data_IF_056115217444
#
_entry.id   IF_056115217444
#
_cell.length_a   1.000
_cell.length_b   1.000
_cell.length_c   1.000
_cell.angle_alpha   90.00
_cell.angle_beta   90.00
_cell.angle_gamma   90.00
#
_symmetry.space_group_name_H-M   'P 1'
#
loop_
_entity.id
_entity.type
_entity.pdbx_description
1 polymer ?
#
# COMPACT_ATOMS: atom_id res chain seq x y z
N UNK A 1 -0.50 -19.00 -6.70
CA UNK A 1 0.32 -17.81 -6.24
C UNK A 1 0.30 -16.60 -5.27
N UNK A 2 0.89 -16.21 -4.13
CA UNK A 2 -0.01 -15.52 -3.33
C UNK A 2 1.13 -14.08 -3.08
N UNK A 3 0.67 -12.95 -3.13
CA UNK A 3 1.45 -11.67 -3.34
C UNK A 3 0.83 -11.32 -2.09
N UNK A 4 1.75 -10.50 -1.25
CA UNK A 4 1.90 -9.42 -0.39
C UNK A 4 1.88 -8.01 -0.85
N UNK A 5 0.85 -7.20 -0.45
CA UNK A 5 0.47 -6.02 -0.86
C UNK A 5 0.77 -4.83 -0.25
N UNK A 6 1.52 -4.00 -0.66
CA UNK A 6 1.74 -2.13 0.27
C UNK A 6 1.29 -1.35 -0.02
N UNK A 7 0.56 -0.34 0.46
CA UNK A 7 -0.21 0.58 0.07
C UNK A 7 0.26 2.10 0.84
N UNK A 8 0.69 2.58 0.22
CA UNK A 8 1.17 4.00 0.77
C UNK A 8 0.56 5.00 0.68
N UNK A 9 -0.09 5.59 1.09
CA UNK A 9 -1.06 6.61 1.00
C UNK A 9 -2.26 6.23 1.08
N UNK A 10 -2.92 5.04 2.41
CA UNK A 10 -4.24 4.77 2.31
C UNK A 10 -5.51 5.69 2.39
N UNK A 11 -5.36 6.58 1.34
CA UNK A 11 -6.61 7.74 1.04
C UNK A 11 -7.77 7.26 0.13
N UNK A 12 -8.56 7.81 0.09
CA UNK A 12 -9.80 7.38 -0.95
C UNK A 12 -9.59 6.37 -2.15
N UNK A 13 -8.32 6.76 -2.98
CA UNK A 13 -8.05 5.81 -3.75
C UNK A 13 -7.46 4.48 -3.41
N UNK A 14 -6.63 4.39 -2.70
CA UNK A 14 -6.00 3.16 -2.30
C UNK A 14 -7.09 2.64 -1.57
N UNK A 15 -8.00 3.29 -0.69
CA UNK A 15 -9.04 2.16 -0.06
C UNK A 15 -10.37 1.85 -0.80
N UNK A 16 -10.53 2.60 -2.19
CA UNK A 16 -11.41 1.80 -3.23
C UNK A 16 -10.53 0.84 -4.04
N UNK A 17 -9.39 0.85 -4.07
CA UNK A 17 -8.97 -0.24 -4.68
C UNK A 17 -8.81 -1.65 -3.74
N UNK A 18 -8.49 -1.43 -2.25
CA UNK A 18 -8.54 -2.14 -1.51
C UNK A 18 -10.01 -3.29 -1.16
N UNK A 19 -11.15 -2.12 -1.35
CA UNK A 19 -12.44 -2.45 -1.28
C UNK A 19 -12.74 -3.66 -2.47
N UNK A 20 -11.94 -2.85 -3.92
CA UNK A 20 -12.48 -4.15 -5.26
C UNK A 20 -11.52 -4.90 -4.93
N UNK A 21 -10.48 -4.95 -4.48
CA UNK A 21 -9.44 -6.21 -4.62
C UNK A 21 -9.91 -7.45 -3.75
N UNK A 22 -10.72 -6.92 -2.50
CA UNK A 22 -11.60 -8.01 -1.68
C UNK A 22 -12.61 -8.28 -2.12
N UNK A 23 -13.49 -7.43 -2.78
CA UNK A 23 -14.61 -8.02 -3.38
C UNK A 23 -14.43 -9.31 -4.56
N UNK A 24 -12.86 -8.94 -5.42
CA UNK A 24 -12.74 -9.93 -6.95
C UNK A 24 -11.88 -10.78 -5.98
N UNK A 25 -11.88 -10.95 -4.60
CA UNK A 25 -10.66 -11.91 -4.25
C UNK A 25 -10.73 -13.51 -4.43
N UNK A 26 -12.26 -13.66 -4.78
CA UNK A 26 -13.03 -14.95 -5.39
C UNK A 26 -12.45 -15.62 -6.75
N UNK A 27 -12.86 -14.15 -7.17
CA UNK A 27 -12.77 -14.08 -8.67
C UNK A 27 -11.11 -14.52 -9.00
N UNK A 28 -10.67 -13.49 -8.62
CA UNK A 28 -9.10 -13.97 -8.84
C UNK A 28 -8.48 -15.19 -8.22
N UNK A 29 -8.67 -15.77 -7.58
CA UNK A 29 -8.70 -17.11 -6.76
C UNK A 29 -8.48 -18.39 -7.83
N UNK A 30 -10.37 -17.89 -8.31
CA UNK A 30 -11.00 -19.31 -9.02
C UNK A 30 -10.63 -19.20 -10.74
N UNK A 31 -10.07 -18.06 -11.09
CA UNK A 31 -10.35 -17.87 -12.45
C UNK A 31 -8.22 -17.35 -12.90
N UNK A 32 -7.30 -16.97 -11.87
CA UNK A 32 -6.66 -16.16 -11.81
C UNK A 32 -5.27 -17.64 -11.34
N UNK A 33 -5.93 -18.15 -9.91
CA UNK A 33 -4.92 -18.91 -8.79
C UNK A 33 -3.97 -18.46 -7.77
N UNK A 34 -4.88 -16.73 -7.76
CA UNK A 34 -4.19 -15.22 -7.37
C UNK A 34 -4.78 -15.03 -6.06
N UNK A 35 -4.09 -15.26 -5.14
CA UNK A 35 -4.67 -15.02 -3.57
C UNK A 35 -3.19 -13.54 -3.19
N UNK A 36 -3.90 -13.49 -2.49
CA UNK A 36 -2.89 -11.70 -2.09
C UNK A 36 -2.98 -11.61 -0.02
N UNK A 37 -2.49 -11.22 -0.06
CA UNK A 37 -2.78 -10.41 1.76
C UNK A 37 -1.93 -8.87 1.46
N UNK A 38 -2.92 -7.81 2.68
CA UNK A 38 -1.91 -6.64 2.69
C UNK A 38 -0.87 -6.66 3.79
N UNK A 39 0.26 -6.19 3.68
CA UNK A 39 1.11 -6.69 4.50
C UNK A 39 1.96 -4.89 4.96
N UNK A 40 1.42 -3.61 4.73
CA UNK A 40 1.95 -2.49 4.82
C UNK A 40 0.80 -1.77 4.44
N UNK A 41 0.77 -0.38 5.56
CA UNK A 41 -0.05 0.50 5.08
C UNK A 41 0.61 1.69 6.04
N UNK A 42 0.65 3.01 4.63
CA UNK A 42 0.82 4.27 5.40
C UNK A 42 -0.28 5.09 4.61
N UNK A 43 -0.60 5.68 5.84
CA UNK A 43 -2.11 7.10 6.05
C UNK A 43 -0.82 8.34 6.36
N UNK A 44 -1.66 9.04 5.70
CA UNK A 44 -1.60 10.57 5.91
C UNK A 44 -2.12 11.18 7.36
N UNK A 45 -2.65 10.64 7.86
CA UNK A 45 -3.03 10.99 9.48
C UNK A 45 -3.63 10.36 10.57
N UNK A 46 -3.49 8.84 10.20
CA UNK A 46 -4.14 7.78 10.76
C UNK A 46 -2.84 6.86 10.98
N UNK A 47 -1.66 7.44 11.04
CA UNK A 47 -0.37 6.33 11.20
C UNK A 47 -0.10 5.25 10.29
N UNK A 48 0.51 4.15 10.61
CA UNK A 48 0.96 3.49 10.04
C UNK A 48 0.83 1.89 10.84
N UNK A 49 1.14 0.98 10.10
CA UNK A 49 1.26 -0.42 9.96
C UNK A 49 1.59 -1.26 9.24
N UNK A 50 2.33 -2.20 10.07
CA UNK A 50 2.62 -3.48 8.90
C UNK A 50 2.64 -4.55 9.92
N UNK A 51 2.59 -5.69 9.01
CA UNK A 51 2.38 -6.99 9.23
C UNK A 51 2.61 -8.38 8.33
N UNK A 52 3.95 -8.29 8.53
CA UNK A 52 4.31 -9.54 7.19
C UNK A 52 3.30 -10.75 7.58
N UNK A 53 2.79 -11.17 8.15
CA UNK A 53 1.60 -12.67 7.94
C UNK A 53 0.38 -11.67 7.77
N UNK A 54 0.03 -10.21 7.65
CA UNK A 54 -0.84 -9.92 7.28
C UNK A 54 -1.89 -9.14 8.02
N UNK A 55 -2.47 -7.87 7.29
CA UNK A 55 -3.27 -6.88 8.47
C UNK A 55 -4.92 -7.26 7.68
N UNK A 56 -5.80 -7.12 8.77
CA UNK A 56 -6.96 -6.92 8.76
C UNK A 56 -7.61 -5.75 7.90
N UNK A 57 -7.31 -5.71 7.09
CA UNK A 57 -7.86 -4.86 5.69
C UNK A 57 -9.26 -4.01 6.22
N UNK A 58 -10.10 -4.74 6.82
CA UNK A 58 -11.52 -4.73 6.91
C UNK A 58 -11.46 -3.97 7.83
N UNK A 59 -10.60 -4.08 8.94
CA UNK A 59 -10.39 -3.41 10.33
C UNK A 59 -9.81 -1.87 9.95
N UNK A 60 -8.50 -2.13 8.69
CA UNK A 60 -8.11 -1.19 8.28
C UNK A 60 -9.21 0.18 8.03
N UNK A 61 -10.04 -0.33 6.92
CA UNK A 61 -10.65 0.51 6.57
C UNK A 61 -12.31 1.03 7.57
N UNK A 62 -12.49 0.65 8.00
CA UNK A 62 -13.36 1.32 9.99
C UNK A 62 -12.68 2.13 10.71
N UNK A 63 -11.18 2.14 10.72
CA UNK A 63 -10.45 2.71 11.35
C UNK A 63 -10.38 3.96 11.22
N UNK A 64 -9.74 3.98 9.65
CA UNK A 64 -9.90 5.16 8.77
C UNK A 64 -10.89 6.00 8.44
N UNK A 65 -12.14 5.49 8.44
CA UNK A 65 -13.36 5.64 8.69
C UNK A 65 -14.11 6.42 9.14
N UNK A 66 -13.79 5.93 10.58
CA UNK A 66 -14.26 6.62 12.10
C UNK A 66 -13.04 7.51 12.33
N UNK A 67 -11.70 7.85 12.10
CA UNK A 67 -11.36 8.97 12.03
C UNK A 67 -9.83 8.43 13.19
N UNK A 68 -9.77 6.90 13.46
CA UNK A 68 -8.82 6.21 14.42
C UNK A 68 -7.32 5.67 13.78
N UNK A 69 -7.03 5.82 14.74
CA UNK A 69 -5.64 5.19 14.18
C UNK A 69 -5.21 4.03 13.98
N UNK A 70 -4.80 3.46 12.92
CA UNK A 70 -4.34 2.08 12.37
C UNK A 70 -3.19 1.33 13.26
N UNK A 71 -2.63 1.69 13.72
CA UNK A 71 -1.36 1.27 14.89
C UNK A 71 -1.63 -0.46 15.51
N UNK A 72 -2.90 -0.29 15.76
CA UNK A 72 -3.31 -1.54 16.83
C UNK A 72 -3.10 -2.54 15.98
N UNK A 73 -3.28 -2.65 14.46
CA UNK A 73 -3.12 -3.75 13.38
C UNK A 73 -1.38 -4.04 13.21
N UNK A 74 -0.86 -2.95 13.86
CA UNK A 74 1.00 -3.42 13.13
C UNK A 74 1.17 -4.19 14.36
N UNK A 75 2.04 -5.37 13.90
CA UNK A 75 2.31 -6.04 14.62
C UNK A 75 4.38 -5.79 15.68
N UNK A 76 4.83 -4.28 14.91
CA UNK A 76 5.42 -3.65 15.54
C UNK A 76 5.63 -1.98 15.04
N UNK A 77 6.56 -1.62 15.88
CA UNK A 77 6.19 0.13 15.84
C UNK A 77 6.82 0.55 14.39
N UNK A 78 6.61 1.34 13.76
CA UNK A 78 6.88 1.89 12.43
C UNK A 78 6.50 3.23 12.26
N UNK A 79 7.63 4.05 11.80
CA UNK A 79 7.55 5.71 12.06
C UNK A 79 7.22 6.54 10.90
N UNK A 80 7.32 5.95 9.86
CA UNK A 80 6.93 6.78 8.21
C UNK A 80 6.62 5.82 7.29
N UNK A 81 6.35 6.22 5.94
CA UNK A 81 6.13 5.50 4.75
C UNK A 81 7.26 4.80 4.32
N UNK A 82 8.67 4.95 4.65
CA UNK A 82 10.14 4.21 3.65
C UNK A 82 9.85 3.38 5.03
N UNK A 83 9.83 3.25 6.34
CA UNK A 83 9.84 2.20 7.31
C UNK A 83 8.78 0.97 6.74
N UNK A 84 7.11 1.60 6.78
CA UNK A 84 6.64 0.55 6.48
C UNK A 84 6.91 -0.06 4.81
N UNK A 85 7.40 0.44 3.96
CA UNK A 85 7.81 0.07 2.20
C UNK A 85 8.79 -0.90 2.70
N UNK A 86 10.00 -0.71 3.97
CA UNK A 86 10.99 -1.46 3.37
C UNK A 86 11.19 -2.97 4.94
N UNK A 87 9.69 -2.73 5.78
CA UNK A 87 9.54 -3.60 6.83
C UNK A 87 8.28 -4.24 6.47
N UNK A 88 7.45 -4.32 5.35
CA UNK A 88 6.34 -4.64 5.07
C UNK A 88 6.24 -6.10 4.33
N UNK A 89 7.95 -6.73 3.59
CA UNK A 89 7.91 -7.51 2.82
C UNK A 89 7.00 -8.23 1.33
N UNK A 90 6.25 -6.64 0.88
CA UNK A 90 5.51 -6.48 0.04
C UNK A 90 6.22 -7.35 -1.25
N UNK A 91 5.38 -8.08 -2.30
CA UNK A 91 5.96 -7.87 -3.47
C UNK A 91 5.40 -7.25 -4.50
N UNK A 92 4.47 -6.12 -3.57
CA UNK A 92 4.03 -5.35 -5.10
C UNK A 92 3.45 -3.94 -4.15
N UNK A 93 4.55 -2.97 -4.59
CA UNK A 93 3.65 -1.45 -3.55
C UNK A 93 2.99 -0.89 -4.47
N UNK A 94 1.90 -0.35 -3.82
CA UNK A 94 1.09 0.82 -4.39
C UNK A 94 0.88 1.95 -3.92
N UNK A 95 1.96 3.00 -4.65
CA UNK A 95 2.09 4.49 -4.31
C UNK A 95 0.95 5.45 -5.03
N UNK A 96 0.24 6.02 -3.68
CA UNK A 96 -0.90 6.67 -3.62
C UNK A 96 -0.44 8.00 -2.88
N UNK A 97 0.22 7.76 -2.18
CA UNK A 97 0.44 9.09 -1.12
C UNK A 97 0.34 10.88 -1.88
N UNK A 98 0.16 11.65 -1.36
CA UNK A 98 -0.24 13.04 -2.05
C UNK A 98 1.65 13.35 -2.63
N UNK A 99 1.87 13.75 -3.96
CA UNK A 99 2.77 14.66 -4.27
C UNK A 99 2.88 15.89 -4.54
N UNK A 100 4.43 16.44 -4.46
CA UNK A 100 4.77 17.49 -4.44
C UNK A 100 4.53 17.55 -6.31
N UNK A 101 4.13 18.06 -6.70
CA UNK A 101 4.23 18.24 -8.47
C UNK A 101 5.73 18.83 -9.24
N UNK A 102 6.43 19.49 -8.44
CA UNK A 102 7.73 19.93 -8.88
C UNK A 102 8.76 19.14 -8.43
N UNK A 103 8.82 18.45 -7.36
CA UNK A 103 10.04 17.57 -6.95
C UNK A 103 9.74 15.96 -6.91
N UNK A 104 8.52 15.48 -7.22
CA UNK A 104 8.17 14.14 -6.81
C UNK A 104 8.03 13.89 -5.35
N UNK A 105 8.68 14.57 -4.70
CA UNK A 105 8.63 13.60 -3.61
C UNK A 105 6.93 13.67 -2.45
N UNK A 106 7.24 13.47 -1.85
CA UNK A 106 7.82 11.70 -1.05
C UNK A 106 7.63 10.33 -2.03
N UNK A 107 6.72 10.62 -3.13
CA UNK A 107 6.56 9.61 -4.00
C UNK A 107 7.98 9.02 -4.96
N UNK A 108 8.42 9.39 -5.20
CA UNK A 108 10.26 9.18 -5.88
C UNK A 108 10.89 8.00 -4.98
N UNK A 109 11.21 8.75 -3.81
CA UNK A 109 11.55 8.10 -2.66
C UNK A 109 11.13 6.82 -2.36
N UNK A 110 9.52 6.77 -2.57
CA UNK A 110 8.77 5.60 -2.38
C UNK A 110 9.08 4.63 -3.21
N UNK A 111 9.17 4.74 -4.28
CA UNK A 111 9.04 3.90 -5.82
C UNK A 111 10.61 3.63 -5.53
N UNK A 112 11.55 4.52 -5.62
CA UNK A 112 13.44 3.84 -5.39
C UNK A 112 13.22 2.58 -4.08
N UNK A 113 12.49 2.96 -3.52
CA UNK A 113 12.57 2.26 -2.09
C UNK A 113 12.15 0.67 -2.17
N UNK A 114 10.81 0.83 -2.98
CA UNK A 114 10.05 -0.24 -3.00
C UNK A 114 10.96 -1.06 -4.49
N UNK A 115 11.68 -0.61 -5.42
CA UNK A 115 12.22 -1.59 -6.82
C UNK A 115 13.76 -1.78 -5.98
N UNK A 116 14.50 -0.89 -5.27
CA UNK A 116 15.47 -1.66 -4.77
C UNK A 116 15.49 -2.58 -3.79
N UNK A 117 14.14 -3.05 -3.25
CA UNK A 117 14.10 -4.48 -2.41
C UNK A 117 12.92 -5.33 -3.42
N UNK A 118 13.21 -4.88 -4.30
CA UNK A 118 12.78 -6.31 -5.66
C UNK A 118 11.07 -5.80 -5.47
N UNK A 119 10.63 -5.14 -5.25
CA UNK A 119 8.85 -4.89 -5.50
C UNK A 119 8.39 -4.44 -6.49
N UNK A 120 7.62 -4.83 -7.10
CA UNK A 120 6.85 -4.19 -8.16
C UNK A 120 6.38 -2.85 -8.01
N UNK A 121 6.24 -1.82 -8.36
CA UNK A 121 5.99 -0.71 -7.94
C UNK A 121 4.61 0.52 -8.76
N UNK A 122 3.68 0.77 -8.49
CA UNK A 122 2.60 0.73 -9.15
C UNK A 122 1.98 2.00 -8.67
N UNK A 123 2.57 3.32 -9.96
CA UNK A 123 1.54 4.66 -9.22
C UNK A 123 0.64 5.41 -9.80
N UNK A 124 -0.64 5.55 -8.90
CA UNK A 124 -1.49 6.73 -9.48
C UNK A 124 -1.21 7.99 -9.48
N UNK A 125 0.09 8.24 -9.48
CA UNK A 125 0.62 10.02 -8.88
C UNK A 125 0.72 10.33 -10.37
N UNK A 126 0.00 11.12 -11.41
CA UNK A 126 -0.08 11.60 -12.29
C UNK A 126 1.28 13.04 -12.50
N UNK A 127 2.62 12.73 -12.13
CA UNK A 127 3.62 14.11 -12.48
C UNK A 127 3.53 14.49 -13.88
N UNK A 128 3.81 15.43 -14.24
CA UNK A 128 3.88 16.22 -15.72
C UNK A 128 4.31 15.24 -16.55
N UNK A 129 5.39 13.76 -16.38
CA UNK A 129 5.60 12.65 -17.38
C UNK A 129 4.70 11.59 -16.51
N UNK A 130 3.90 11.07 -16.96
CA UNK A 130 3.18 9.76 -16.80
C UNK A 130 3.65 9.07 -17.25
N UNK A 131 4.39 8.12 -16.04
CA UNK A 131 5.09 6.89 -16.80
C UNK A 131 4.50 6.13 -15.33
N UNK A 132 3.80 5.08 -15.89
CA UNK A 132 3.41 3.86 -15.00
C UNK A 132 4.64 2.85 -14.42
N UNK A 133 5.63 2.80 -13.83
CA UNK A 133 6.69 1.73 -13.88
C UNK A 133 6.25 0.61 -13.88
N UNK A 134 5.36 -0.09 -14.38
CA UNK A 134 5.32 -1.72 -14.15
C UNK A 134 7.11 -2.74 -14.53
N UNK A 135 7.36 -2.33 -14.14
CA UNK A 135 8.77 -3.70 -14.08
C UNK A 135 8.68 -4.46 -13.01
#
# INVERSE_FOLDING_TARGET
>A
MHYKLALIGFGNVARSLAKLLIRKQDLLKEKHGITFSFTGLSTGRHGFAVNPDGLDIQKALELVESGQSIFPLSSFDVQDSLSVIQHSQADVMFENSPVNTQTGQPALDHIRTALNLGMHAITANKGQSSTAIVS
#
